data_IF_434363496557
#
_entry.id   IF_434363496557
#
_cell.length_a   1.000
_cell.length_b   1.000
_cell.length_c   1.000
_cell.angle_alpha   90.00
_cell.angle_beta   90.00
_cell.angle_gamma   90.00
#
_symmetry.space_group_name_H-M   'P 1'
#
loop_
_entity.id
_entity.type
_entity.pdbx_description
1 polymer ?
#
# COMPACT_ATOMS: atom_id res chain seq x y z
N UNK A 1 -17.44 12.89 -3.64
CA UNK A 1 -17.27 11.73 -3.78
C UNK A 1 -17.33 10.74 -4.60
N UNK A 2 -17.64 11.08 -6.02
CA UNK A 2 -18.27 10.25 -6.91
C UNK A 2 -17.05 9.29 -7.83
N UNK A 3 -15.83 9.79 -7.83
CA UNK A 3 -14.67 9.78 -8.88
C UNK A 3 -13.23 8.39 -8.13
N UNK A 4 -13.35 8.69 -6.71
CA UNK A 4 -12.40 7.98 -6.20
C UNK A 4 -13.13 6.48 -6.39
N UNK A 5 -14.23 6.25 -5.80
CA UNK A 5 -14.86 4.66 -6.08
C UNK A 5 -14.86 3.89 -7.37
N UNK A 6 -14.48 4.88 -8.57
CA UNK A 6 -14.23 4.10 -9.63
C UNK A 6 -13.13 3.13 -9.66
N UNK A 7 -11.82 4.29 -9.26
CA UNK A 7 -10.72 3.76 -9.34
C UNK A 7 -10.37 2.12 -8.75
N UNK A 8 -11.26 1.86 -7.65
CA UNK A 8 -11.02 0.91 -6.75
C UNK A 8 -11.36 -0.06 -7.03
N UNK A 9 -12.18 -0.48 -7.89
CA UNK A 9 -13.19 -1.45 -8.53
C UNK A 9 -12.22 -2.72 -9.21
N UNK A 10 -11.16 -2.48 -9.61
CA UNK A 10 -10.34 -2.85 -10.93
C UNK A 10 -9.85 -4.30 -9.97
N UNK A 11 -9.50 -4.41 -8.44
CA UNK A 11 -9.04 -5.56 -7.72
C UNK A 11 -9.80 -6.61 -7.60
N UNK A 12 -9.92 -8.02 -8.12
CA UNK A 12 -10.84 -9.16 -7.40
C UNK A 12 -10.18 -9.60 -6.70
N UNK A 13 -10.86 -9.01 -5.35
CA UNK A 13 -10.58 -10.03 -3.77
C UNK A 13 -11.80 -10.68 -3.42
N UNK A 14 -11.30 -11.77 -2.93
CA UNK A 14 -11.76 -12.88 -2.23
C UNK A 14 -12.49 -12.86 -1.27
N UNK A 15 -13.51 -13.10 -1.11
CA UNK A 15 -14.90 -13.20 0.33
C UNK A 15 -14.36 -14.32 1.57
N UNK A 16 -14.02 -13.72 2.15
CA UNK A 16 -13.32 -13.95 3.56
C UNK A 16 -14.42 -13.84 4.39
N UNK A 17 -15.75 -14.20 4.55
CA UNK A 17 -16.11 -13.90 5.92
C UNK A 17 -15.70 -14.66 7.39
N UNK A 18 -15.30 -13.80 7.66
CA UNK A 18 -14.15 -14.23 9.34
C UNK A 18 -15.39 -14.88 10.46
N UNK A 19 -14.46 -16.09 11.11
CA UNK A 19 -15.87 -16.87 11.77
C UNK A 19 -16.24 -16.19 13.22
N UNK A 20 -16.02 -14.84 13.53
CA UNK A 20 -16.36 -14.06 14.71
C UNK A 20 -17.78 -13.27 14.20
N UNK A 21 -17.87 -13.21 12.70
CA UNK A 21 -19.02 -12.91 12.45
C UNK A 21 -20.50 -13.87 12.88
N UNK A 22 -20.47 -15.02 12.93
CA UNK A 22 -21.75 -15.84 12.95
C UNK A 22 -22.20 -15.43 14.32
N UNK A 23 -21.19 -15.58 15.47
CA UNK A 23 -21.12 -15.78 17.11
C UNK A 23 -21.75 -14.48 17.11
N UNK A 24 -21.15 -13.08 16.66
CA UNK A 24 -21.83 -12.04 17.66
C UNK A 24 -23.08 -11.48 16.78
N UNK A 25 -23.82 -11.96 15.58
CA UNK A 25 -24.99 -12.29 15.04
C UNK A 25 -25.66 -13.51 15.78
N UNK A 26 -25.31 -14.48 16.34
CA UNK A 26 -26.16 -14.92 16.72
C UNK A 26 -26.39 -14.68 18.15
N UNK A 27 -25.65 -14.28 19.08
CA UNK A 27 -25.58 -13.61 19.88
C UNK A 27 -26.78 -12.67 19.99
N UNK A 28 -27.12 -11.50 19.22
CA UNK A 28 -27.93 -10.88 18.44
C UNK A 28 -29.32 -11.26 18.65
N UNK A 29 -29.39 -12.46 17.67
CA UNK A 29 -30.26 -12.86 17.34
C UNK A 29 -30.90 -13.81 18.06
N UNK A 30 -30.37 -14.68 19.85
CA UNK A 30 -30.61 -14.88 20.59
C UNK A 30 -31.43 -13.97 21.74
N UNK A 31 -30.58 -12.97 22.03
CA UNK A 31 -31.25 -11.54 22.26
C UNK A 31 -32.98 -11.25 21.94
N UNK A 32 -32.57 -10.74 20.63
CA UNK A 32 -33.97 -10.78 20.01
C UNK A 32 -35.35 -11.59 20.03
N UNK A 33 -34.40 -13.23 20.21
CA UNK A 33 -35.41 -13.98 20.27
C UNK A 33 -36.38 -13.93 22.20
N UNK A 34 -34.94 -14.10 22.33
CA UNK A 34 -35.23 -13.96 24.14
C UNK A 34 -36.47 -13.12 24.35
N UNK A 35 -36.43 -11.35 23.90
CA UNK A 35 -37.41 -10.70 23.91
C UNK A 35 -38.56 -10.47 23.74
N UNK A 36 -38.62 -11.12 22.57
CA UNK A 36 -39.67 -11.72 22.07
C UNK A 36 -40.32 -13.24 22.84
N UNK A 37 -39.72 -13.88 23.04
CA UNK A 37 -39.99 -15.46 23.74
C UNK A 37 -40.54 -14.79 25.26
N UNK A 38 -40.21 -13.72 26.21
CA UNK A 38 -40.96 -13.38 27.12
C UNK A 38 -42.18 -12.90 26.68
N UNK A 39 -42.34 -12.18 25.41
CA UNK A 39 -43.76 -11.68 25.02
C UNK A 39 -44.82 -13.14 25.49
N UNK A 40 -44.27 -14.07 25.12
CA UNK A 40 -45.51 -15.39 24.94
C UNK A 40 -45.79 -16.08 25.99
N UNK A 41 -44.88 -15.85 27.41
CA UNK A 41 -45.55 -16.64 28.67
C UNK A 41 -45.94 -15.97 29.74
N UNK A 42 -47.76 -16.17 29.45
CA UNK A 42 -48.63 -16.54 30.08
C UNK A 42 -49.71 -16.75 29.99
N UNK A 43 -50.12 -18.05 30.61
CA UNK A 43 -51.94 -18.47 30.23
C UNK A 43 -52.32 -17.66 31.22
N UNK A 44 -53.10 -17.03 30.44
CA UNK A 44 -54.51 -16.76 32.05
C UNK A 44 -54.51 -15.14 32.41
N UNK A 45 -54.86 -13.77 31.57
CA UNK A 45 -54.98 -12.76 32.45
C UNK A 45 -55.53 -11.88 31.24
N UNK A 46 -56.92 -11.56 31.08
CA UNK A 46 -57.55 -10.41 30.21
C UNK A 46 -57.83 -9.42 30.99
N UNK A 47 -57.07 -8.12 30.76
CA UNK A 47 -57.39 -6.50 31.17
C UNK A 47 -55.95 -6.26 31.95
N UNK A 48 -55.20 -5.68 31.89
CA UNK A 48 -54.47 -4.52 32.38
C UNK A 48 -52.95 -4.70 32.87
N UNK A 49 -52.48 -5.04 31.86
CA UNK A 49 -50.71 -5.34 32.25
C UNK A 49 -50.03 -3.95 31.58
N UNK A 50 -49.34 -2.91 32.86
CA UNK A 50 -48.59 -2.24 32.43
C UNK A 50 -47.46 -3.01 32.25
N UNK A 51 -47.19 -2.71 30.58
CA UNK A 51 -46.19 -3.69 30.67
C UNK A 51 -44.76 -2.35 30.80
N UNK A 52 -43.87 -2.63 31.92
CA UNK A 52 -42.92 -1.80 32.13
C UNK A 52 -41.97 -2.69 31.10
N UNK A 53 -40.90 -2.02 29.84
CA UNK A 53 -40.04 -2.54 29.19
C UNK A 53 -39.06 -1.95 29.90
N UNK A 54 -38.71 -3.43 31.39
CA UNK A 54 -37.35 -3.35 32.22
C UNK A 54 -36.00 -3.11 31.32
N UNK A 55 -36.44 -2.44 29.63
CA UNK A 55 -34.87 -2.35 29.32
C UNK A 55 -33.95 -1.30 29.33
N UNK A 56 -32.91 -2.20 30.35
CA UNK A 56 -31.65 -1.29 30.65
C UNK A 56 -31.24 -0.54 29.53
N UNK A 57 -30.98 1.10 29.88
CA UNK A 57 -30.57 1.44 28.25
C UNK A 57 -29.57 0.96 28.09
N UNK A 58 -28.66 0.69 28.88
CA UNK A 58 -27.09 -0.13 28.53
C UNK A 58 -27.46 -0.95 27.71
N UNK A 59 -28.57 -1.75 27.44
CA UNK A 59 -28.50 -2.87 26.40
C UNK A 59 -29.34 -2.86 25.02
N UNK A 60 -29.94 -1.86 25.27
CA UNK A 60 -30.17 -1.68 23.72
C UNK A 60 -29.64 -0.89 23.23
N UNK A 61 -28.66 -0.06 23.82
CA UNK A 61 -27.75 0.89 23.04
C UNK A 61 -26.42 -0.18 22.28
N UNK A 62 -25.82 -1.35 23.12
CA UNK A 62 -25.70 -2.31 22.72
C UNK A 62 -25.52 -3.01 21.29
N UNK A 63 -26.58 -3.12 21.45
CA UNK A 63 -27.46 -3.86 20.48
C UNK A 63 -27.55 -3.42 19.02
N UNK A 64 -28.16 -2.02 19.31
CA UNK A 64 -28.11 -1.05 18.40
C UNK A 64 -26.59 -0.63 17.28
N UNK A 65 -25.84 -0.35 18.34
CA UNK A 65 -24.20 -0.27 18.57
C UNK A 65 -23.42 -1.93 17.53
N UNK A 66 -23.84 -2.97 18.07
CA UNK A 66 -23.50 -3.97 17.08
C UNK A 66 -24.11 -4.30 15.84
N UNK A 67 -25.13 -3.81 15.54
CA UNK A 67 -26.07 -3.78 14.20
C UNK A 67 -25.34 -3.12 13.50
N UNK A 68 -25.53 -1.39 14.07
CA UNK A 68 -24.39 -0.58 13.34
C UNK A 68 -23.28 -1.20 12.85
N UNK A 69 -22.73 -1.44 13.67
CA UNK A 69 -20.98 -1.85 13.60
C UNK A 69 -21.05 -3.13 12.34
N UNK A 70 -22.26 -4.20 12.50
CA UNK A 70 -22.11 -4.91 11.35
C UNK A 70 -22.62 -4.61 9.75
N UNK A 71 -23.89 -4.04 9.98
CA UNK A 71 -23.92 -2.99 8.81
C UNK A 71 -22.54 -2.35 8.35
N UNK A 72 -22.34 -1.65 8.45
CA UNK A 72 -20.85 -0.61 8.32
C UNK A 72 -19.68 -1.41 7.61
N UNK A 73 -19.41 -2.76 8.39
CA UNK A 73 -18.67 -3.63 8.00
C UNK A 73 -18.91 -4.74 7.00
N UNK A 74 -20.52 -4.53 6.38
CA UNK A 74 -20.78 -5.01 5.38
C UNK A 74 -20.40 -4.37 4.25
N UNK A 75 -20.82 -3.01 4.64
CA UNK A 75 -20.48 -1.99 3.20
C UNK A 75 -18.97 -1.79 3.54
N UNK A 76 -17.95 -1.63 4.01
CA UNK A 76 -16.63 -1.43 4.12
C UNK A 76 -15.74 -2.96 3.42
N UNK A 77 -16.04 -3.80 3.31
CA UNK A 77 -15.79 -4.74 2.52
C UNK A 77 -16.82 -5.07 0.87
N UNK A 78 -17.68 -4.45 1.06
CA UNK A 78 -18.00 -4.29 -0.61
C UNK A 78 -17.21 -2.91 -0.92
N UNK A 79 -16.54 -2.47 -0.20
CA UNK A 79 -15.83 -1.13 -0.29
C UNK A 79 -14.91 -1.67 -1.06
N UNK A 80 -14.26 -2.41 -0.64
CA UNK A 80 -13.00 -2.93 -0.73
C UNK A 80 -11.78 -2.85 0.72
N UNK A 81 -12.52 -2.29 1.87
CA UNK A 81 -11.89 -2.24 3.28
C UNK A 81 -11.97 -2.97 3.98
N UNK A 82 -10.64 -3.86 4.36
CA UNK A 82 -10.59 -5.16 5.52
C UNK A 82 -10.32 -4.10 7.09
N UNK A 83 -11.29 -4.59 7.45
CA UNK A 83 -11.63 -4.32 9.15
C UNK A 83 -10.75 -5.55 9.81
N UNK A 84 -9.74 -5.57 10.73
CA UNK A 84 -9.36 -6.73 11.53
C UNK A 84 -9.99 -6.36 12.95
N UNK A 85 -10.08 -5.38 13.42
CA UNK A 85 -11.35 -5.11 14.61
C UNK A 85 -12.18 -4.24 14.55
N UNK A 86 -13.15 -4.75 14.60
CA UNK A 86 -14.85 -4.31 14.70
C UNK A 86 -15.15 -2.91 15.15
N UNK A 87 -14.11 -2.80 16.52
CA UNK A 87 -14.03 -1.51 17.05
C UNK A 87 -13.25 0.14 16.35
N UNK A 88 -12.61 -0.28 14.89
CA UNK A 88 -12.11 0.13 14.42
C UNK A 88 -12.98 1.40 13.37
N UNK A 89 -14.06 0.82 13.28
CA UNK A 89 -15.38 1.11 12.49
C UNK A 89 -15.80 2.46 13.04
N UNK A 90 -16.07 2.50 14.48
CA UNK A 90 -16.13 3.38 15.87
C UNK A 90 -14.71 4.56 15.69
N UNK A 91 -13.81 4.23 15.99
CA UNK A 91 -12.50 5.26 15.85
C UNK A 91 -12.52 5.74 14.16
N UNK A 92 -12.72 5.38 13.34
CA UNK A 92 -13.03 5.72 11.78
C UNK A 92 -14.15 7.16 12.08
N UNK A 93 -15.08 7.24 12.69
CA UNK A 93 -16.16 8.04 12.61
C UNK A 93 -16.01 9.48 13.20
N UNK A 94 -14.70 9.09 14.57
CA UNK A 94 -14.02 10.14 15.11
C UNK A 94 -13.00 10.44 14.66
N UNK A 95 -12.59 9.87 13.45
CA UNK A 95 -11.29 10.68 12.93
C UNK A 95 -11.03 12.25 12.01
N UNK A 96 -10.57 13.10 12.74
CA UNK A 96 -10.45 14.55 12.24
C UNK A 96 -9.32 14.70 11.26
N UNK A 97 -7.93 13.39 11.66
CA UNK A 97 -6.69 14.02 10.84
C UNK A 97 -6.10 12.16 10.21
N UNK A 98 -6.35 12.18 8.85
CA UNK A 98 -5.67 10.77 8.34
C UNK A 98 -4.24 11.61 7.51
N UNK A 99 -3.34 10.73 8.02
CA UNK A 99 -2.01 10.36 7.86
C UNK A 99 -1.68 9.42 6.67
N UNK A 100 -2.05 10.05 5.73
CA UNK A 100 -1.91 8.61 4.67
C UNK A 100 0.07 8.71 4.43
N UNK A 101 0.46 7.65 3.81
CA UNK A 101 1.56 7.35 3.24
C UNK A 101 1.58 7.92 1.80
N UNK A 102 2.36 8.18 0.90
CA UNK A 102 2.31 8.64 -0.25
C UNK A 102 2.86 7.54 -1.34
N UNK A 103 3.60 6.59 -0.54
CA UNK A 103 4.46 5.74 -1.53
C UNK A 103 3.18 4.22 -1.55
N UNK A 104 2.85 3.71 -2.68
CA UNK A 104 2.19 2.72 -2.82
C UNK A 104 0.52 3.39 -2.06
N UNK A 105 0.28 4.39 -1.35
CA UNK A 105 -1.11 4.63 -0.87
C UNK A 105 -1.92 5.65 -1.63
N UNK A 106 -1.43 7.01 -2.21
CA UNK A 106 -1.45 7.82 -2.86
C UNK A 106 -0.82 7.68 -4.40
N UNK A 107 0.17 7.19 -4.91
CA UNK A 107 0.40 7.08 -5.68
C UNK A 107 0.46 5.51 -6.53
N UNK A 108 0.72 5.30 -7.61
CA UNK A 108 0.04 3.86 -8.10
C UNK A 108 1.47 3.21 -8.28
N UNK A 109 2.93 3.57 -7.38
CA UNK A 109 3.96 3.02 -6.83
C UNK A 109 4.25 2.43 -8.94
N UNK A 110 4.01 3.55 -10.22
CA UNK A 110 4.59 3.44 -11.43
C UNK A 110 5.37 4.36 -11.48
N UNK A 111 6.77 4.22 -11.71
CA UNK A 111 7.45 5.36 -11.92
C UNK A 111 7.78 4.99 -13.96
N UNK A 112 7.92 6.31 -14.03
CA UNK A 112 8.35 7.16 -15.70
C UNK A 112 9.74 7.50 -15.90
N UNK A 113 11.01 7.26 -16.59
CA UNK A 113 11.72 7.75 -16.48
C UNK A 113 12.10 9.04 -17.45
N UNK A 114 11.89 10.13 -17.02
CA UNK A 114 11.84 11.88 -17.72
C UNK A 114 13.08 11.82 -18.17
N UNK A 115 13.97 11.83 -19.17
CA UNK A 115 15.35 11.90 -19.53
C UNK A 115 15.36 13.13 -20.85
N UNK A 116 16.48 14.24 -20.37
CA UNK A 116 16.73 14.95 -21.10
C UNK A 116 18.03 14.98 -21.57
N UNK A 117 19.09 14.25 -21.84
CA UNK A 117 20.59 13.98 -21.90
C UNK A 117 20.53 12.71 -22.36
N UNK A 118 21.67 12.29 -23.43
CA UNK A 118 21.89 11.44 -24.53
C UNK A 118 21.52 10.19 -23.41
N UNK A 119 20.24 9.74 -23.79
CA UNK A 119 19.64 8.65 -22.81
C UNK A 119 20.22 7.41 -22.95
N UNK A 120 20.63 6.58 -24.60
CA UNK A 120 20.86 5.22 -24.18
C UNK A 120 21.90 5.06 -23.17
N UNK A 121 23.30 5.71 -23.59
CA UNK A 121 24.55 5.50 -22.37
C UNK A 121 23.87 4.86 -21.18
N UNK A 122 23.31 5.74 -20.48
CA UNK A 122 22.95 6.33 -19.06
C UNK A 122 21.89 5.34 -18.31
N UNK A 123 20.55 5.08 -19.53
CA UNK A 123 19.69 4.36 -19.03
C UNK A 123 20.50 2.44 -19.53
N UNK A 124 21.13 2.62 -20.76
CA UNK A 124 21.87 1.10 -20.44
C UNK A 124 22.84 0.75 -19.20
N UNK A 125 23.37 1.87 -18.34
CA UNK A 125 24.32 1.41 -17.63
C UNK A 125 22.99 1.13 -16.05
N UNK A 126 22.17 1.76 -16.39
CA UNK A 126 21.07 1.51 -14.95
C UNK A 126 20.08 0.35 -14.80
N UNK A 127 20.22 -0.26 -16.51
CA UNK A 127 19.45 -1.91 -16.64
C UNK A 127 20.72 -2.11 -16.11
N UNK A 128 21.92 -2.27 -16.42
CA UNK A 128 22.66 -3.35 -15.82
C UNK A 128 23.24 -3.68 -14.30
N UNK A 129 22.44 -2.17 -13.65
CA UNK A 129 22.47 -2.03 -12.56
C UNK A 129 20.90 -2.45 -11.57
N UNK A 130 20.09 -3.44 -12.95
CA UNK A 130 18.80 -3.65 -12.52
C UNK A 130 18.45 -5.02 -12.73
N UNK A 131 17.81 -5.82 -12.16
CA UNK A 131 17.15 -6.87 -12.28
C UNK A 131 16.10 -7.16 -13.09
N UNK A 132 15.84 -8.05 -14.15
CA UNK A 132 14.47 -8.15 -14.97
C UNK A 132 13.58 -8.97 -13.93
N UNK A 133 13.79 -10.25 -13.29
CA UNK A 133 13.24 -10.59 -12.19
C UNK A 133 12.50 -10.35 -11.08
N UNK A 134 13.44 -8.47 -10.75
CA UNK A 134 12.57 -8.12 -9.81
C UNK A 134 11.65 -7.12 -9.62
N UNK A 135 10.62 -6.91 -9.49
CA UNK A 135 9.51 -6.45 -9.61
C UNK A 135 9.47 -4.86 -8.81
N UNK A 136 10.75 -4.63 -8.23
CA UNK A 136 10.86 -2.86 -7.97
C UNK A 136 10.12 -2.08 -8.99
N UNK A 137 9.49 -1.10 -8.84
CA UNK A 137 8.88 -0.08 -9.54
C UNK A 137 9.92 1.21 -10.25
N UNK A 138 11.26 0.89 -9.41
CA UNK A 138 12.66 1.21 -9.98
C UNK A 138 12.94 1.00 -11.14
N UNK A 139 13.34 -0.83 -11.04
CA UNK A 139 13.37 -1.95 -11.76
C UNK A 139 12.18 -1.98 -13.07
N UNK A 140 11.19 -1.94 -12.77
CA UNK A 140 10.42 -1.78 -13.89
C UNK A 140 10.30 -1.36 -15.01
N UNK A 141 10.80 0.20 -14.05
CA UNK A 141 10.44 1.40 -14.55
C UNK A 141 11.68 2.00 -16.09
N UNK A 142 13.53 1.16 -15.63
CA UNK A 142 14.68 1.58 -16.10
C UNK A 142 14.44 0.08 -17.16
N UNK A 143 13.65 -1.31 -16.93
CA UNK A 143 13.31 -1.99 -17.84
C UNK A 143 12.57 -1.64 -18.96
N UNK A 144 11.40 -0.74 -18.79
CA UNK A 144 10.57 -0.49 -19.80
C UNK A 144 10.94 0.65 -20.52
N UNK A 145 12.36 1.10 -20.41
CA UNK A 145 12.85 2.52 -20.91
C UNK A 145 14.01 1.62 -22.08
N UNK A 146 13.98 0.76 -22.33
CA UNK A 146 14.86 -0.10 -23.23
C UNK A 146 13.84 -0.77 -24.39
N UNK A 147 14.09 -0.87 -25.27
CA UNK A 147 13.41 -1.59 -26.87
C UNK A 147 13.88 -3.09 -26.50
N UNK A 148 14.75 -3.36 -26.03
CA UNK A 148 15.14 -4.90 -26.10
C UNK A 148 15.95 -4.58 -24.35
N UNK A 149 15.71 -5.37 -23.58
CA UNK A 149 16.76 -5.55 -22.47
C UNK A 149 17.65 -6.30 -22.51
N UNK A 150 17.49 -7.15 -23.64
CA UNK A 150 18.88 -8.33 -23.77
C UNK A 150 20.41 -7.06 -24.46
N UNK A 151 20.16 -6.17 -24.91
CA UNK A 151 21.05 -5.44 -25.12
C UNK A 151 22.27 -4.75 -24.35
N UNK A 152 21.60 -4.95 -22.75
CA UNK A 152 22.60 -4.50 -21.57
C UNK A 152 23.08 -5.16 -21.39
N UNK A 153 22.94 -6.59 -21.63
CA UNK A 153 24.18 -7.69 -21.58
C UNK A 153 24.86 -7.80 -22.33
N UNK A 154 24.74 -7.51 -23.49
CA UNK A 154 25.50 -8.00 -24.81
C UNK A 154 26.76 -7.54 -24.60
N UNK A 155 28.00 -8.27 -25.13
CA UNK A 155 29.37 -8.42 -24.57
C UNK A 155 30.23 -8.13 -22.82
N UNK A 156 29.26 -8.63 -22.22
CA UNK A 156 29.63 -8.47 -20.63
C UNK A 156 29.33 -9.58 -20.47
N UNK A 157 30.68 -10.22 -19.41
CA UNK A 157 30.30 -11.02 -18.58
C UNK A 157 30.52 -10.89 -16.84
N UNK A 158 29.02 -10.76 -16.91
CA UNK A 158 28.83 -11.03 -15.01
C UNK A 158 29.51 -11.39 -14.11
N UNK A 159 30.16 -10.86 -13.35
CA UNK A 159 31.35 -10.99 -12.27
C UNK A 159 30.48 -11.53 -10.86
N UNK A 160 29.83 -10.17 -10.05
CA UNK A 160 29.08 -10.35 -9.23
C UNK A 160 28.47 -9.06 -9.15
N UNK A 161 26.92 -9.51 -8.73
CA UNK A 161 25.74 -8.60 -8.05
C UNK A 161 25.57 -8.36 -7.22
N UNK A 162 25.40 -6.87 -6.62
CA UNK A 162 24.72 -6.70 -5.02
C UNK A 162 23.79 -6.07 -5.25
N UNK A 163 22.31 -7.17 -4.55
CA UNK A 163 21.18 -6.72 -4.47
C UNK A 163 21.45 -5.44 -3.23
N UNK A 164 19.66 -4.75 -3.39
CA UNK A 164 19.59 -3.86 -2.89
C UNK A 164 19.90 -3.78 -1.11
N UNK A 165 20.80 -3.10 -0.40
CA UNK A 165 21.23 -3.09 0.79
C UNK A 165 20.10 -1.70 1.36
N UNK A 166 19.33 -2.02 2.30
CA UNK A 166 18.24 -1.17 3.15
C UNK A 166 19.04 -0.03 4.00
N UNK A 167 20.39 -0.68 4.10
CA UNK A 167 21.36 0.14 4.77
C UNK A 167 21.89 1.23 3.86
N UNK A 168 22.64 0.64 2.75
CA UNK A 168 23.06 1.27 1.96
C UNK A 168 22.57 1.77 0.72
N UNK A 169 21.56 1.58 0.47
CA UNK A 169 20.45 1.84 -0.47
C UNK A 169 21.28 1.63 -1.91
N UNK A 170 21.79 0.51 -1.83
CA UNK A 170 22.54 0.59 -3.05
C UNK A 170 22.79 -0.66 -3.71
N UNK A 171 22.32 -0.96 -4.86
CA UNK A 171 22.26 -1.67 -5.78
C UNK A 171 23.53 -1.82 -6.95
N UNK A 172 24.64 -2.88 -7.15
CA UNK A 172 25.54 -2.92 -8.27
C UNK A 172 25.98 -4.06 -8.51
N UNK A 173 26.55 -3.97 -9.79
CA UNK A 173 26.89 -4.76 -10.62
C UNK A 173 28.72 -4.67 -10.88
N UNK A 174 29.29 -6.13 -10.74
CA UNK A 174 30.42 -5.88 -11.40
C UNK A 174 30.29 -6.85 -12.59
N UNK A 175 31.27 -6.57 -13.51
CA UNK A 175 31.46 -7.12 -14.96
C UNK A 175 32.92 -6.91 -15.71
N UNK A 176 33.06 -7.61 -16.31
CA UNK A 176 33.76 -8.10 -17.50
C UNK A 176 33.54 -7.31 -18.32
N UNK A 177 33.98 -6.14 -19.19
CA UNK A 177 33.76 -5.87 -20.61
C UNK A 177 35.04 -6.95 -22.00
N UNK A 178 34.64 -6.59 -22.82
CA UNK A 178 35.94 -7.57 -23.94
C UNK A 178 37.15 -6.78 -23.94
N UNK A 179 37.39 -5.90 -22.88
CA UNK A 179 38.70 -5.30 -23.00
C UNK A 179 39.74 -5.33 -21.58
N UNK A 180 39.28 -6.68 -21.16
CA UNK A 180 39.00 -7.50 -19.91
C UNK A 180 39.41 -7.04 -18.80
N UNK A 181 38.60 -5.90 -18.88
CA UNK A 181 38.41 -4.75 -18.00
C UNK A 181 37.56 -4.91 -17.33
N UNK A 182 38.23 -4.58 -15.59
CA UNK A 182 36.90 -5.09 -14.53
C UNK A 182 36.10 -3.40 -14.49
N UNK A 183 34.90 -3.24 -14.92
CA UNK A 183 33.42 -2.28 -14.71
C UNK A 183 32.92 -2.37 -13.45
N UNK A 184 32.27 -1.83 -12.94
CA UNK A 184 31.26 -1.63 -11.70
C UNK A 184 30.14 -0.60 -12.16
N UNK A 185 29.30 -0.79 -12.43
CA UNK A 185 28.57 0.05 -12.02
C UNK A 185 27.52 -0.50 -11.19
N UNK A 186 26.72 0.97 -10.54
CA UNK A 186 25.84 0.89 -9.49
C UNK A 186 24.67 2.11 -9.52
N UNK A 187 23.10 1.84 -8.52
CA UNK A 187 22.80 2.68 -8.74
C UNK A 187 21.98 2.89 -7.34
N UNK A 188 21.79 4.11 -6.84
CA UNK A 188 21.84 4.50 -5.38
C UNK A 188 21.28 6.15 -5.66
N UNK A 189 20.81 6.40 -4.73
CA UNK A 189 20.25 7.97 -3.77
C UNK A 189 21.45 8.88 -4.58
N UNK A 190 21.32 10.02 -4.91
CA UNK A 190 22.31 10.68 -6.13
C UNK A 190 22.99 11.46 -4.62
N UNK A 191 22.91 11.32 -3.50
CA UNK A 191 24.03 12.08 -1.87
C UNK A 191 24.37 10.85 -2.35
N UNK A 192 24.53 9.47 -2.45
CA UNK A 192 25.01 8.36 -2.20
C UNK A 192 26.12 8.25 -2.91
N UNK A 193 25.75 8.07 -3.86
CA UNK A 193 26.45 8.11 -5.63
C UNK A 193 27.67 9.68 -5.31
N UNK A 194 27.30 10.78 -4.82
CA UNK A 194 28.40 11.50 -4.79
C UNK A 194 29.34 11.59 -4.15
N UNK A 195 29.20 10.33 -2.46
CA UNK A 195 30.38 10.20 -1.29
C UNK A 195 31.27 9.22 -2.28
N UNK A 196 31.11 8.53 -3.41
CA UNK A 196 31.45 7.51 -4.36
C UNK A 196 32.52 8.32 -5.53
N UNK A 197 32.27 9.04 -5.49
CA UNK A 197 32.35 10.03 -6.89
C UNK A 197 34.47 10.61 -6.45
N UNK A 198 34.61 10.30 -7.35
CA UNK A 198 36.50 10.56 -6.86
C UNK A 198 36.59 12.33 -6.87
N UNK A 199 35.50 13.10 -8.00
CA UNK A 199 35.88 14.38 -8.18
C UNK A 199 34.41 14.95 -7.11
N UNK A 200 34.49 14.42 -6.10
CA UNK A 200 32.90 15.13 -5.18
C UNK A 200 33.11 16.90 -5.46
N UNK A 201 34.13 17.24 -4.79
CA UNK A 201 34.20 18.80 -4.38
C UNK A 201 33.84 19.20 -5.50
N UNK A 202 34.32 19.10 -6.83
CA UNK A 202 33.87 19.84 -7.71
C UNK A 202 32.75 19.49 -8.52
N UNK A 203 31.61 18.15 -8.08
CA UNK A 203 30.49 18.14 -9.30
C UNK A 203 29.01 18.43 -7.96
N UNK A 204 29.47 18.44 -6.96
CA UNK A 204 28.82 18.45 -5.31
C UNK A 204 27.73 19.66 -5.42
N UNK A 205 28.01 21.05 -6.24
CA UNK A 205 26.96 22.29 -6.01
C UNK A 205 26.28 21.47 -6.95
N UNK A 206 27.08 21.36 -8.32
CA UNK A 206 25.61 20.97 -9.60
C UNK A 206 25.02 20.10 -9.45
N UNK A 207 24.99 18.71 -8.27
CA UNK A 207 24.05 17.95 -8.10
C UNK A 207 23.15 18.41 -7.53
N UNK A 208 23.81 19.32 -6.51
CA UNK A 208 22.40 19.28 -5.24
C UNK A 208 21.67 20.26 -6.28
N UNK A 209 22.02 21.40 -6.76
CA UNK A 209 21.22 22.39 -7.55
C UNK A 209 20.27 21.54 -8.48
N UNK A 210 20.97 20.77 -9.06
CA UNK A 210 19.61 20.12 -10.44
C UNK A 210 18.91 18.99 -9.16
N UNK A 211 19.45 18.64 -8.07
CA UNK A 211 18.11 17.50 -7.50
C UNK A 211 17.29 18.89 -6.82
N UNK A 212 17.71 19.81 -6.20
CA UNK A 212 16.87 21.07 -5.78
C UNK A 212 15.90 20.90 -6.76
N UNK A 213 16.37 21.73 -8.19
CA UNK A 213 15.64 21.74 -9.02
C UNK A 213 14.15 20.63 -9.58
N UNK A 214 14.85 19.63 -9.24
CA UNK A 214 14.18 18.52 -9.65
C UNK A 214 13.00 18.16 -8.73
N UNK A 215 12.94 18.42 -8.07
CA UNK A 215 12.25 18.76 -6.41
C UNK A 215 11.25 19.37 -6.52
N UNK A 216 11.34 20.72 -7.09
CA UNK A 216 10.58 21.50 -7.06
C UNK A 216 9.72 21.45 -8.18
N UNK A 217 10.29 20.63 -9.08
CA UNK A 217 9.28 20.90 -10.37
C UNK A 217 8.38 19.52 -10.36
N UNK A 218 9.18 18.39 -9.68
CA UNK A 218 8.06 17.36 -9.74
C UNK A 218 7.40 16.62 -7.91
N UNK A 219 7.89 17.68 -7.68
CA UNK A 219 7.82 17.00 -6.05
C UNK A 219 6.82 17.56 -5.43
N UNK A 220 5.34 18.88 -5.94
CA UNK A 220 4.82 19.41 -5.12
C UNK A 220 3.84 18.88 -4.03
#
# INVERSE_FOLDING_TARGET
MGRIARFLKAGKYTERVGAGTPVYLSDVLEYLAAEVHVKDRNPETPHGGFYCLEGDPLKIDQVLTAIGIFFMCSIAVGMGAITKRMTTIEEMVGMDVLCSDKTRTLTLNKLTIFARVDVDTVVLMAMRASIVENKDAIDTAIVGTLADPKEAWAGIQEVHFLPFNPIDKRTALAYIHSEDKMHRVSKVAPKQILNIAHNKSEIEQRVHAVIDKFAQTFFV
#
